data_IF_477593639034
#
_entry.id   IF_477593639034
#
_cell.length_a   1.000
_cell.length_b   1.000
_cell.length_c   1.000
_cell.angle_alpha   90.00
_cell.angle_beta   90.00
_cell.angle_gamma   90.00
#
_symmetry.space_group_name_H-M   'P 1'
#
loop_
_entity.id
_entity.type
_entity.pdbx_description
1 polymer ?
#
# COMPACT_ATOMS: atom_id res chain seq x y z
N UNK A 1 -1.14 -36.38 -20.43
CA UNK A 1 -0.34 -36.39 -19.76
C UNK A 1 0.26 -35.71 -19.05
N UNK A 2 0.36 -34.95 -17.84
CA UNK A 2 0.78 -34.16 -17.14
C UNK A 2 2.17 -34.81 -16.08
N UNK A 3 3.83 -34.11 -17.10
CA UNK A 3 4.96 -34.31 -16.11
C UNK A 3 4.95 -33.32 -15.25
N UNK A 4 5.15 -34.18 -13.90
CA UNK A 4 5.60 -33.45 -12.50
C UNK A 4 6.92 -34.24 -12.26
N UNK A 5 7.73 -32.74 -12.20
CA UNK A 5 9.07 -33.11 -12.24
C UNK A 5 9.48 -32.77 -10.97
N UNK A 6 10.11 -34.03 -9.96
CA UNK A 6 10.19 -33.78 -8.57
C UNK A 6 12.02 -32.75 -8.95
N UNK A 7 12.29 -31.77 -8.04
CA UNK A 7 13.43 -31.17 -8.06
C UNK A 7 13.13 -29.51 -7.25
N UNK A 8 14.11 -28.52 -7.30
CA UNK A 8 14.40 -27.36 -6.77
C UNK A 8 14.07 -26.51 -8.01
N UNK A 9 13.32 -25.70 -7.44
CA UNK A 9 12.74 -24.77 -9.52
C UNK A 9 14.21 -23.70 -9.36
N UNK A 10 14.54 -24.23 -10.93
CA UNK A 10 15.66 -23.01 -11.29
C UNK A 10 15.57 -22.05 -10.49
N UNK A 11 16.74 -21.13 -10.12
CA UNK A 11 17.02 -20.05 -9.43
C UNK A 11 17.84 -19.33 -10.63
N UNK A 12 17.35 -18.20 -11.19
CA UNK A 12 18.45 -17.56 -12.26
C UNK A 12 19.39 -17.04 -11.28
N UNK A 13 20.69 -17.07 -11.69
CA UNK A 13 21.89 -16.07 -10.10
C UNK A 13 21.41 -14.28 -9.86
N UNK A 14 20.90 -14.24 -11.21
CA UNK A 14 20.35 -12.85 -10.69
C UNK A 14 19.17 -12.31 -9.85
N UNK A 15 18.84 -13.64 -8.91
CA UNK A 15 17.63 -13.40 -8.48
C UNK A 15 18.13 -13.98 -7.15
N UNK A 16 19.31 -13.37 -6.65
CA UNK A 16 19.74 -13.43 -4.74
C UNK A 16 18.31 -13.26 -4.20
N UNK A 17 18.48 -14.11 -3.25
CA UNK A 17 17.60 -14.13 -1.47
C UNK A 17 18.84 -13.34 -0.45
N UNK A 18 17.76 -12.32 -0.21
CA UNK A 18 18.61 -11.87 0.71
C UNK A 18 18.27 -12.16 2.26
N UNK A 19 18.75 -11.47 3.85
CA UNK A 19 18.48 -12.16 4.75
C UNK A 19 17.30 -11.70 5.33
N UNK A 20 17.28 -9.86 5.21
CA UNK A 20 16.52 -9.22 5.88
C UNK A 20 15.31 -9.82 6.36
N UNK A 21 14.49 -8.70 7.28
CA UNK A 21 13.26 -9.05 7.34
C UNK A 21 12.56 -8.04 7.06
N UNK A 22 11.25 -7.64 5.68
CA UNK A 22 10.61 -6.42 5.30
C UNK A 22 9.31 -6.82 5.77
N UNK A 23 8.98 -5.84 6.33
CA UNK A 23 7.07 -5.15 6.41
C UNK A 23 7.20 -4.23 5.24
N UNK A 24 5.45 -5.22 4.46
CA UNK A 24 4.89 -4.46 3.65
C UNK A 24 3.65 -3.92 3.94
N UNK A 25 3.53 -2.91 4.02
CA UNK A 25 2.14 -1.80 4.25
C UNK A 25 1.64 -2.07 2.47
N UNK A 26 0.35 -2.66 2.29
CA UNK A 26 -0.31 -2.73 0.59
C UNK A 26 -1.58 -1.60 0.89
N UNK A 27 -1.46 -0.81 -0.13
CA UNK A 27 -2.38 -0.18 -0.48
C UNK A 27 -3.37 -0.43 -1.68
N UNK A 28 -4.70 0.28 -2.12
CA UNK A 28 -5.42 -0.29 -3.53
C UNK A 28 -4.66 0.33 -4.36
N UNK A 29 -3.51 1.38 -4.34
CA UNK A 29 -2.35 1.68 -5.69
C UNK A 29 -1.04 1.82 -5.07
N UNK A 30 -0.77 2.21 -3.99
CA UNK A 30 0.14 2.07 -3.42
C UNK A 30 0.80 1.05 -2.44
N UNK A 31 2.46 1.33 -2.31
CA UNK A 31 2.60 -0.03 -1.21
C UNK A 31 3.99 0.95 -0.37
N UNK A 32 4.12 0.79 0.54
CA UNK A 32 5.26 1.17 1.31
C UNK A 32 6.20 -0.46 1.66
N UNK A 33 7.22 -0.31 2.13
CA UNK A 33 8.00 -1.57 1.86
C UNK A 33 9.20 -0.81 3.13
N UNK A 34 9.78 -1.69 3.77
CA UNK A 34 10.57 -1.41 4.81
C UNK A 34 11.34 -2.43 5.36
N UNK A 35 12.67 -2.59 5.41
CA UNK A 35 13.47 -3.84 5.97
C UNK A 35 14.33 -2.92 7.11
N UNK A 36 14.71 -4.19 7.98
CA UNK A 36 15.20 -3.58 9.21
C UNK A 36 16.77 -3.05 8.62
N UNK A 37 17.31 -3.63 7.91
CA UNK A 37 18.79 -3.19 7.28
C UNK A 37 18.96 -2.47 6.44
N UNK A 38 17.60 -1.38 5.72
CA UNK A 38 18.05 -0.58 5.45
C UNK A 38 17.41 0.17 4.22
N UNK A 39 16.42 -1.10 3.40
CA UNK A 39 15.54 -0.80 2.36
C UNK A 39 14.26 -0.03 2.81
N UNK A 40 14.02 1.03 1.96
CA UNK A 40 12.86 1.72 2.24
C UNK A 40 12.43 2.22 1.28
N UNK A 41 10.75 2.17 0.57
CA UNK A 41 10.43 2.58 -0.22
C UNK A 41 8.79 3.14 -0.28
N UNK A 42 8.65 3.87 -0.79
CA UNK A 42 7.15 4.18 -0.80
C UNK A 42 6.63 4.35 -2.62
N UNK A 43 5.75 3.47 -3.00
CA UNK A 43 6.49 2.98 -4.52
C UNK A 43 4.79 3.16 -5.12
N UNK A 44 4.15 3.57 -6.02
CA UNK A 44 3.00 3.04 -6.70
C UNK A 44 3.04 1.57 -7.35
N UNK A 45 2.00 1.12 -7.12
CA UNK A 45 2.21 -0.56 -8.41
C UNK A 45 2.23 -0.29 -9.86
N UNK A 46 2.59 -0.77 -10.12
CA UNK A 46 2.99 -0.74 -11.88
C UNK A 46 2.63 0.78 -12.51
N UNK A 47 4.02 1.52 -12.04
CA UNK A 47 4.01 2.91 -12.29
C UNK A 47 4.03 3.23 -13.73
N UNK A 48 4.90 2.03 -14.69
CA UNK A 48 5.44 2.18 -15.65
C UNK A 48 3.83 1.72 -16.21
N UNK A 49 2.57 1.31 -15.79
CA UNK A 49 1.94 0.91 -16.81
C UNK A 49 0.96 2.66 -17.45
N UNK A 50 1.55 2.63 -18.66
CA UNK A 50 0.20 3.60 -19.46
C UNK A 50 -0.41 2.93 -20.46
N UNK A 51 -1.84 2.58 -19.79
CA UNK A 51 -2.77 2.14 -21.24
C UNK A 51 -3.68 3.20 -21.91
N UNK A 52 -3.55 2.98 -22.59
CA UNK A 52 -4.42 3.91 -24.01
C UNK A 52 -5.82 3.66 -23.38
N UNK A 53 -6.42 4.01 -22.55
CA UNK A 53 -8.04 4.70 -21.71
C UNK A 53 -8.44 4.91 -22.20
N UNK A 54 -8.21 6.04 -23.57
CA UNK A 54 -9.04 6.55 -24.92
C UNK A 54 -9.74 5.77 -26.00
N UNK A 55 -8.27 4.87 -26.47
CA UNK A 55 -8.81 3.61 -27.43
C UNK A 55 -9.28 2.44 -26.65
N UNK A 56 -9.21 2.05 -25.66
CA UNK A 56 -9.62 1.39 -25.01
C UNK A 56 -11.31 1.30 -24.46
N UNK A 57 -11.74 2.66 -24.19
CA UNK A 57 -12.75 3.18 -24.55
C UNK A 57 -13.76 3.32 -25.50
N UNK A 58 -12.84 3.63 -26.84
CA UNK A 58 -13.53 3.66 -28.04
C UNK A 58 -14.00 2.27 -28.32
N UNK A 59 -13.41 1.02 -28.30
CA UNK A 59 -13.06 -0.25 -28.57
C UNK A 59 -14.68 -0.30 -27.88
N UNK A 60 -14.97 -0.22 -26.66
CA UNK A 60 -15.95 -1.07 -25.53
C UNK A 60 -17.49 -0.26 -26.02
N UNK A 61 -17.21 0.89 -26.64
CA UNK A 61 -18.65 1.84 -26.85
C UNK A 61 -18.76 1.09 -28.04
N UNK A 62 -17.86 0.95 -28.95
CA UNK A 62 -18.02 0.52 -30.76
C UNK A 62 -18.31 -0.66 -30.53
N UNK A 63 -18.51 -1.95 -29.27
CA UNK A 63 -19.04 -3.33 -29.31
C UNK A 63 -20.49 -2.71 -29.10
N UNK A 64 -20.89 -2.08 -27.76
CA UNK A 64 -21.73 -1.39 -27.41
C UNK A 64 -22.96 -1.20 -28.48
N UNK A 65 -22.10 -0.06 -29.44
CA UNK A 65 -23.08 -0.14 -30.58
C UNK A 65 -23.65 -1.06 -31.37
N UNK A 66 -22.35 -1.99 -31.81
CA UNK A 66 -22.60 -3.07 -32.65
C UNK A 66 -23.74 -4.04 -31.95
N UNK A 67 -23.43 -4.20 -30.32
CA UNK A 67 -24.28 -5.19 -30.05
C UNK A 67 -25.74 -4.43 -30.19
N UNK A 68 -25.71 -3.50 -30.35
CA UNK A 68 -27.75 -2.98 -29.93
C UNK A 68 -28.06 -2.89 -31.56
N UNK A 69 -27.59 -2.61 -32.76
CA UNK A 69 -27.47 -2.74 -33.82
C UNK A 69 -28.26 -4.34 -34.40
N UNK A 70 -27.21 -5.24 -33.79
CA UNK A 70 -27.05 -6.62 -34.45
C UNK A 70 -28.81 -7.22 -33.40
N UNK A 71 -28.87 -6.19 -32.23
CA UNK A 71 -29.80 -6.50 -31.81
C UNK A 71 -31.19 -5.81 -30.82
N UNK A 72 -31.72 -5.33 -31.96
CA UNK A 72 -32.50 -3.91 -31.41
C UNK A 72 -33.71 -4.66 -30.69
N UNK A 73 -34.11 -6.01 -31.33
CA UNK A 73 -35.54 -6.13 -30.47
C UNK A 73 -35.30 -6.88 -29.34
N UNK A 74 -33.96 -6.71 -28.52
CA UNK A 74 -33.30 -7.05 -27.64
C UNK A 74 -33.49 -5.97 -26.36
N UNK A 75 -33.71 -4.92 -26.84
CA UNK A 75 -33.54 -3.73 -25.89
C UNK A 75 -35.08 -3.06 -26.30
N UNK A 76 -35.77 -2.12 -24.77
CA UNK A 76 -36.84 -1.71 -24.40
C UNK A 76 -36.99 -0.07 -25.26
N UNK A 77 -37.97 0.59 -25.48
CA UNK A 77 -37.92 2.46 -25.63
C UNK A 77 -36.65 2.83 -24.74
N UNK A 78 -36.56 2.61 -23.53
CA UNK A 78 -35.61 3.16 -23.08
C UNK A 78 -34.03 2.75 -23.09
N UNK A 79 -33.59 1.42 -24.00
CA UNK A 79 -32.56 1.22 -23.99
C UNK A 79 -32.04 0.37 -23.30
N UNK A 80 -32.79 -0.07 -22.48
CA UNK A 80 -32.12 -1.08 -21.46
C UNK A 80 -32.78 -2.74 -22.29
N UNK A 81 -32.14 -3.89 -21.55
CA UNK A 81 -31.76 -4.96 -22.08
C UNK A 81 -33.16 -5.68 -21.47
N UNK A 82 -33.94 -6.12 -22.09
CA UNK A 82 -35.04 -6.85 -21.60
C UNK A 82 -35.32 -7.92 -20.81
N UNK A 83 -35.74 -8.09 -20.34
CA UNK A 83 -36.11 -9.33 -19.31
C UNK A 83 -35.95 -10.62 -19.99
N UNK A 84 -35.41 -11.69 -19.64
CA UNK A 84 -35.71 -12.90 -20.10
C UNK A 84 -34.70 -13.82 -20.65
N UNK A 85 -34.85 -15.26 -21.56
CA UNK A 85 -33.89 -15.78 -22.31
C UNK A 85 -34.09 -14.97 -23.30
N UNK A 86 -32.87 -13.97 -23.57
CA UNK A 86 -32.72 -13.41 -25.19
C UNK A 86 -31.47 -13.84 -26.12
N UNK A 87 -31.68 -13.80 -27.32
CA UNK A 87 -30.44 -14.62 -27.93
C UNK A 87 -29.74 -13.45 -28.85
N UNK A 88 -28.13 -13.52 -28.91
CA UNK A 88 -27.27 -12.63 -28.93
C UNK A 88 -26.56 -12.93 -30.65
N UNK A 89 -27.08 -11.74 -31.59
CA UNK A 89 -26.43 -12.06 -32.65
C UNK A 89 -24.87 -11.10 -32.55
N UNK A 90 -24.36 -12.16 -32.84
CA UNK A 90 -22.62 -11.64 -33.04
C UNK A 90 -22.27 -11.43 -34.48
N UNK A 91 -22.40 -10.69 -35.75
CA UNK A 91 -21.47 -9.97 -36.58
C UNK A 91 -20.05 -10.28 -36.51
N UNK A 92 -19.32 -10.88 -37.44
CA UNK A 92 -18.31 -11.07 -38.15
C UNK A 92 -16.92 -9.50 -36.90
N UNK A 93 -18.14 -8.55 -37.53
CA UNK A 93 -17.41 -7.08 -37.25
C UNK A 93 -17.16 -7.05 -35.65
N UNK A 94 -18.65 -7.25 -35.21
CA UNK A 94 -18.30 -7.54 -33.58
C UNK A 94 -17.28 -8.60 -32.96
N UNK A 95 -17.39 -9.56 -33.69
CA UNK A 95 -16.56 -10.31 -33.18
C UNK A 95 -14.89 -10.08 -33.22
N UNK A 96 -14.77 -9.23 -34.55
CA UNK A 96 -13.46 -8.75 -34.21
C UNK A 96 -12.89 -7.59 -33.65
N UNK A 97 -13.86 -6.64 -33.37
CA UNK A 97 -13.68 -5.81 -32.15
C UNK A 97 -13.62 -6.18 -30.56
N UNK A 98 -14.45 -7.15 -30.38
CA UNK A 98 -13.98 -7.65 -29.36
C UNK A 98 -12.62 -8.70 -29.03
N UNK A 99 -12.52 -9.01 -30.05
CA UNK A 99 -10.93 -9.73 -30.02
C UNK A 99 -9.73 -8.57 -29.78
N UNK A 100 -10.09 -7.51 -30.60
CA UNK A 100 -9.29 -6.00 -30.64
C UNK A 100 -9.14 -5.70 -29.11
N UNK A 101 -10.39 -5.86 -28.41
CA UNK A 101 -10.60 -5.65 -27.02
C UNK A 101 -9.67 -6.58 -25.83
N UNK A 102 -10.45 -7.65 -26.43
CA UNK A 102 -9.67 -8.69 -25.49
C UNK A 102 -7.84 -8.46 -25.62
N UNK A 103 -7.45 -8.57 -26.48
CA UNK A 103 -5.83 -8.26 -26.60
C UNK A 103 -5.46 -7.41 -25.83
N UNK A 104 -6.26 -6.23 -26.35
CA UNK A 104 -5.34 -4.71 -25.43
C UNK A 104 -5.31 -5.08 -23.82
N UNK A 105 -6.38 -5.59 -23.44
CA UNK A 105 -6.56 -6.37 -21.53
C UNK A 105 -5.30 -7.41 -21.97
N UNK A 106 -4.93 -8.10 -22.70
CA UNK A 106 -4.13 -9.39 -22.55
C UNK A 106 -2.99 -8.77 -22.43
N UNK A 107 -2.64 -7.59 -23.12
CA UNK A 107 -1.16 -6.80 -23.18
C UNK A 107 -0.84 -6.04 -22.17
N UNK A 108 -2.22 -5.61 -21.45
CA UNK A 108 -1.99 -4.68 -20.01
C UNK A 108 -1.89 -5.69 -18.60
N UNK A 109 -2.54 -6.82 -18.65
CA UNK A 109 -2.61 -7.98 -17.97
C UNK A 109 -1.18 -8.78 -17.90
N UNK A 110 -0.38 -9.30 -18.52
CA UNK A 110 0.79 -9.50 -19.06
C UNK A 110 2.18 -8.50 -18.55
N UNK A 111 1.62 -7.13 -18.80
CA UNK A 111 2.73 -6.10 -18.44
C UNK A 111 2.87 -6.03 -17.12
N UNK A 112 1.58 -5.87 -16.30
CA UNK A 112 1.46 -5.67 -14.91
C UNK A 112 1.72 -6.93 -14.39
N UNK A 113 1.83 -8.24 -14.97
CA UNK A 113 2.01 -9.74 -14.41
C UNK A 113 3.57 -9.40 -14.27
N UNK A 114 4.17 -8.78 -15.38
CA UNK A 114 6.06 -8.75 -15.73
C UNK A 114 6.61 -7.78 -14.21
N UNK A 115 5.07 -6.41 -14.32
CA UNK A 115 6.03 -5.16 -13.45
C UNK A 115 5.83 -5.81 -11.45
N UNK A 116 4.65 -6.75 -11.50
CA UNK A 116 4.92 -7.58 -10.44
C UNK A 116 5.65 -8.62 -10.00
N UNK A 117 5.63 -8.90 -11.22
CA UNK A 117 7.28 -10.21 -11.31
C UNK A 117 8.62 -9.77 -10.56
N UNK A 118 8.64 -8.45 -11.78
CA UNK A 118 10.01 -7.80 -10.88
C UNK A 118 10.07 -6.96 -9.60
N UNK A 119 8.51 -6.06 -8.90
CA UNK A 119 8.70 -5.66 -7.99
C UNK A 119 8.42 -7.02 -6.69
N UNK A 120 8.31 -8.26 -7.00
CA UNK A 120 8.89 -9.39 -6.09
C UNK A 120 10.25 -9.61 -5.80
N UNK A 121 10.88 -10.06 -6.88
CA UNK A 121 12.30 -10.59 -7.27
C UNK A 121 12.98 -8.67 -6.32
N UNK A 122 12.63 -7.97 -6.54
CA UNK A 122 13.05 -6.53 -5.74
C UNK A 122 13.56 -7.28 -4.26
N UNK A 123 12.28 -7.22 -3.96
CA UNK A 123 12.06 -7.42 -2.78
C UNK A 123 12.84 -8.52 -2.02
N UNK A 124 12.79 -10.00 -2.44
CA UNK A 124 13.28 -10.70 -2.02
C UNK A 124 14.69 -10.81 -2.38
N UNK A 125 15.10 -9.63 -3.38
CA UNK A 125 16.93 -9.53 -2.93
C UNK A 125 17.05 -8.83 -1.78
N UNK A 126 16.37 -8.53 -1.08
CA UNK A 126 16.75 -7.72 0.33
C UNK A 126 16.71 -8.72 1.56
N UNK A 127 15.39 -9.18 1.09
CA UNK A 127 14.89 -10.04 2.70
C UNK A 127 14.15 -11.35 2.20
N UNK A 128 14.37 -12.24 2.66
CA UNK A 128 14.39 -13.40 2.82
C UNK A 128 12.67 -13.66 3.73
N UNK A 129 12.49 -12.75 4.63
CA UNK A 129 11.63 -13.10 5.48
C UNK A 129 10.48 -11.80 5.27
N UNK A 130 9.11 -11.92 4.68
CA UNK A 130 8.09 -10.64 4.50
C UNK A 130 7.25 -10.91 5.46
N UNK A 131 6.81 -9.70 5.82
CA UNK A 131 5.67 -9.71 6.79
C UNK A 131 4.72 -8.41 5.98
N UNK A 132 3.42 -8.95 5.96
CA UNK A 132 2.07 -8.52 5.15
C UNK A 132 0.77 -8.27 6.36
N UNK A 133 0.09 -7.10 6.47
CA UNK A 133 -1.00 -7.30 7.01
C UNK A 133 -1.85 -7.63 5.87
N UNK A 134 -3.22 -8.03 6.17
CA UNK A 134 -4.20 -9.15 5.64
C UNK A 134 -4.97 -8.16 5.45
N UNK A 135 -5.17 -7.71 4.08
CA UNK A 135 -6.32 -6.54 4.07
C UNK A 135 -7.30 -7.63 3.02
N UNK A 136 -8.68 -7.28 2.83
CA UNK A 136 -9.65 -7.37 1.86
C UNK A 136 -9.44 -6.93 0.49
N UNK A 137 -9.03 -7.56 -0.41
CA UNK A 137 -8.82 -7.23 -1.63
C UNK A 137 -10.44 -6.88 -2.42
N UNK A 138 -11.08 -7.79 -2.28
CA UNK A 138 -12.89 -7.41 -2.45
C UNK A 138 -13.36 -6.29 -2.19
N UNK A 139 -12.89 -6.31 -0.74
CA UNK A 139 -13.15 -4.68 0.04
C UNK A 139 -12.84 -3.45 -0.92
N UNK A 140 -11.64 -3.48 -1.11
CA UNK A 140 -10.69 -2.72 -1.99
C UNK A 140 -11.43 -3.14 -3.72
N UNK A 141 -11.55 -4.21 -4.19
CA UNK A 141 -12.68 -3.60 -5.54
C UNK A 141 -13.68 -2.98 -5.46
N UNK A 142 -14.48 -3.35 -4.55
CA UNK A 142 -16.18 -2.52 -4.37
C UNK A 142 -15.67 -1.52 -3.73
N UNK A 143 -14.50 -0.73 -2.99
CA UNK A 143 -14.68 0.56 -2.98
C UNK A 143 -13.89 1.47 -3.73
N UNK A 144 -12.69 0.99 -5.26
CA UNK A 144 -11.94 1.31 -5.62
C UNK A 144 -11.14 0.53 -6.52
N UNK A 145 -12.57 0.31 -7.23
CA UNK A 145 -12.62 -1.07 -8.74
C UNK A 145 -11.90 -0.39 -9.55
N UNK A 146 -11.40 0.74 -9.67
CA UNK A 146 -10.74 1.46 -11.25
C UNK A 146 -9.26 1.58 -10.74
N UNK A 147 -8.49 1.73 -9.43
CA UNK A 147 -7.42 1.57 -8.87
C UNK A 147 -7.17 -0.11 -9.23
N UNK A 148 -7.95 -0.95 -8.68
CA UNK A 148 -7.74 -1.83 -8.45
C UNK A 148 -7.65 -2.77 -9.78
N UNK A 149 -8.67 -2.65 -10.56
CA UNK A 149 -8.42 -3.32 -11.89
C UNK A 149 -6.93 -2.83 -12.75
N UNK A 150 -6.49 -2.06 -12.50
CA UNK A 150 -5.50 -1.08 -13.13
C UNK A 150 -4.11 -1.72 -12.03
N UNK A 151 -4.15 -1.57 -11.06
CA UNK A 151 -2.94 -1.43 -10.15
C UNK A 151 -3.01 -3.06 -10.09
N UNK A 152 -3.68 -3.83 -9.54
CA UNK A 152 -3.69 -5.24 -9.50
C UNK A 152 -3.08 -5.52 -7.89
N UNK A 153 -3.30 -5.21 -7.08
CA UNK A 153 -2.60 -5.19 -5.56
C UNK A 153 -2.72 -6.75 -5.29
N UNK A 154 -4.09 -7.53 -5.29
CA UNK A 154 -3.92 -8.67 -5.32
C UNK A 154 -3.17 -9.94 -6.07
N UNK A 155 -2.97 -9.28 -7.59
CA UNK A 155 -2.16 -10.37 -8.21
C UNK A 155 -0.21 -9.74 -7.58
N UNK A 156 -0.15 -8.94 -7.00
CA UNK A 156 1.21 -8.73 -6.28
C UNK A 156 0.91 -9.51 -5.08
N UNK A 157 0.29 -9.43 -4.28
CA UNK A 157 0.13 -10.71 -3.12
C UNK A 157 0.12 -12.16 -3.87
N UNK A 158 -0.63 -12.21 -4.60
CA UNK A 158 -0.82 -13.95 -5.04
C UNK A 158 1.10 -14.31 -5.58
N UNK A 159 1.83 -13.19 -6.08
CA UNK A 159 2.88 -13.03 -6.65
C UNK A 159 4.29 -13.30 -5.26
N UNK A 160 3.69 -12.43 -4.37
CA UNK A 160 4.80 -12.53 -2.81
C UNK A 160 4.68 -14.06 -2.56
N UNK A 161 3.26 -14.69 -2.08
CA UNK A 161 3.18 -15.67 -1.58
C UNK A 161 3.34 -16.89 -2.53
N UNK A 162 3.60 -17.06 -3.87
CA UNK A 162 4.35 -18.21 -4.58
C UNK A 162 5.41 -18.16 -5.12
N UNK A 163 6.24 -17.18 -4.89
CA UNK A 163 7.60 -16.68 -5.19
C UNK A 163 7.95 -17.17 -3.73
N UNK A 164 8.18 -16.13 -2.65
CA UNK A 164 8.52 -16.61 -1.26
C UNK A 164 8.46 -18.50 -1.17
N UNK A 165 6.99 -19.38 -1.42
CA UNK A 165 7.28 -20.42 -1.30
C UNK A 165 8.05 -21.27 -2.01
N UNK A 166 8.45 -20.63 -3.49
CA UNK A 166 9.78 -21.05 -4.29
C UNK A 166 11.00 -21.41 -3.88
N UNK A 167 11.18 -20.15 -3.12
CA UNK A 167 12.31 -19.68 -2.89
C UNK A 167 13.19 -20.30 -1.28
N UNK A 168 12.31 -20.78 -0.81
CA UNK A 168 11.86 -21.26 0.76
C UNK A 168 12.22 -19.97 1.59
N UNK A 169 11.73 -18.87 1.67
CA UNK A 169 11.61 -17.69 2.26
C UNK A 169 10.31 -17.88 2.83
N UNK A 170 10.04 -16.97 4.58
CA UNK A 170 9.19 -16.89 5.03
C UNK A 170 7.78 -15.55 4.66
N UNK A 171 6.66 -16.06 4.38
CA UNK A 171 5.19 -14.70 4.54
C UNK A 171 4.72 -14.93 5.42
N UNK A 172 4.39 -14.13 6.64
CA UNK A 172 3.89 -13.92 7.52
C UNK A 172 2.72 -12.89 7.54
N UNK A 173 1.35 -13.13 7.02
CA UNK A 173 0.20 -12.73 6.67
C UNK A 173 0.08 -12.94 8.69
N UNK A 174 -0.26 -11.05 8.96
CA UNK A 174 -0.77 -10.61 10.05
C UNK A 174 -2.28 -10.05 10.12
N UNK A 175 -3.10 -9.85 11.07
CA UNK A 175 -4.48 -10.19 11.05
C UNK A 175 -4.67 -8.40 11.50
N UNK A 176 -5.27 -7.32 10.65
CA UNK A 176 -5.09 -6.04 10.95
C UNK A 176 -6.14 -5.57 11.81
N UNK A 177 -7.27 -6.64 12.10
CA UNK A 177 -7.82 -6.19 13.28
C UNK A 177 -7.25 -6.74 14.83
N UNK A 178 -6.30 -6.98 14.80
CA UNK A 178 -5.10 -7.16 15.99
C UNK A 178 -4.32 -5.71 16.23
N UNK A 179 -3.36 -5.99 14.95
CA UNK A 179 -2.44 -5.07 14.93
C UNK A 179 -2.88 -3.99 14.68
N UNK A 180 -3.62 -3.22 13.82
CA UNK A 180 -4.41 -2.39 13.61
C UNK A 180 -3.02 -0.79 13.21
N UNK A 181 -2.07 -1.18 12.73
CA UNK A 181 -0.93 -0.39 12.54
C UNK A 181 -0.99 0.82 12.27
N UNK A 182 -1.93 1.16 11.03
CA UNK A 182 -2.47 2.59 11.12
C UNK A 182 -2.67 3.10 12.13
N UNK A 183 -3.25 2.56 13.53
CA UNK A 183 -3.68 3.38 14.46
C UNK A 183 -2.59 3.42 15.57
N UNK A 184 -1.87 2.41 15.60
CA UNK A 184 -1.17 1.93 16.43
C UNK A 184 0.31 3.43 16.36
N UNK A 185 0.79 3.70 17.72
CA UNK A 185 2.73 4.22 17.95
C UNK A 185 3.35 2.93 18.89
N UNK A 186 4.19 2.81 18.71
CA UNK A 186 5.47 2.26 19.52
C UNK A 186 5.43 3.23 20.63
N UNK A 187 6.23 3.75 20.41
CA UNK A 187 6.58 4.52 21.52
C UNK A 187 5.66 4.90 22.69
N UNK A 188 4.58 5.45 22.97
CA UNK A 188 3.19 4.92 23.84
C UNK A 188 3.08 4.12 24.16
N UNK A 189 2.99 3.06 22.92
CA UNK A 189 1.80 2.02 22.76
C UNK A 189 0.59 2.13 22.66
N UNK A 190 0.11 3.00 22.00
CA UNK A 190 -1.44 3.37 21.99
C UNK A 190 -2.17 3.77 20.86
N UNK A 191 -3.55 3.42 20.35
CA UNK A 191 -3.99 3.23 19.22
C UNK A 191 -4.73 4.65 19.32
N UNK A 192 -4.48 5.54 18.28
CA UNK A 192 -5.50 6.62 17.70
C UNK A 192 -6.29 6.21 16.52
N UNK A 193 -7.37 6.40 16.26
CA UNK A 193 -8.16 6.73 14.95
C UNK A 193 -7.55 7.83 14.49
N UNK A 194 -7.12 6.76 13.22
CA UNK A 194 -7.03 8.47 11.82
C UNK A 194 -7.67 8.07 10.50
N UNK A 195 -8.15 9.00 10.63
CA UNK A 195 -8.79 9.23 8.78
C UNK A 195 -8.32 8.79 7.45
N UNK A 196 -8.77 8.28 6.76
CA UNK A 196 -7.75 8.11 5.58
C UNK A 196 -7.31 8.88 4.77
N UNK A 197 -7.74 10.14 4.87
CA UNK A 197 -6.84 11.71 4.53
C UNK A 197 -5.67 11.50 5.66
N UNK A 198 -6.22 11.03 7.01
CA UNK A 198 -4.28 11.69 7.30
C UNK A 198 -3.32 11.09 6.78
N UNK A 199 -2.89 11.14 6.48
CA UNK A 199 -1.15 10.14 5.23
C UNK A 199 -0.32 10.50 6.99
N UNK A 200 0.33 11.05 7.81
CA UNK A 200 1.27 11.68 8.08
C UNK A 200 0.97 10.83 9.80
N UNK A 201 1.65 10.09 10.56
CA UNK A 201 1.89 9.62 11.63
C UNK A 201 2.83 11.40 12.36
N UNK A 202 2.20 11.37 13.37
CA UNK A 202 2.49 12.41 14.60
C UNK A 202 1.73 12.10 15.72
N UNK A 203 2.69 11.61 17.11
CA UNK A 203 2.62 11.46 18.33
C UNK A 203 2.97 12.45 19.12
N UNK A 204 1.44 12.33 20.64
CA UNK A 204 1.92 13.23 21.69
C UNK A 204 3.22 12.72 22.42
N UNK A 205 3.73 11.55 22.44
CA UNK A 205 4.81 11.07 22.63
C UNK A 205 6.08 11.38 21.97
N UNK A 206 6.32 12.20 20.82
CA UNK A 206 7.10 12.73 20.14
C UNK A 206 7.82 11.83 18.94
N UNK A 207 7.12 10.54 18.69
CA UNK A 207 7.09 9.58 17.30
C UNK A 207 6.47 10.63 16.56
N UNK A 208 6.96 10.41 15.22
CA UNK A 208 6.79 11.31 13.98
C UNK A 208 7.29 13.00 13.93
N UNK A 209 6.99 13.78 12.75
CA UNK A 209 6.00 13.23 11.79
C UNK A 209 6.49 12.36 10.99
N UNK A 210 6.33 11.45 10.23
CA UNK A 210 6.40 10.27 9.86
C UNK A 210 5.32 9.61 8.61
N UNK A 211 5.00 9.39 7.66
CA UNK A 211 4.57 8.62 6.94
C UNK A 211 3.82 8.06 6.89
N UNK A 212 2.35 7.57 7.20
CA UNK A 212 2.06 6.92 7.71
C UNK A 212 1.81 4.78 7.33
N UNK A 213 1.78 5.03 6.07
CA UNK A 213 1.83 4.24 5.19
C UNK A 213 3.47 3.21 5.82
N UNK A 214 4.62 4.26 5.39
CA UNK A 214 6.04 4.05 5.62
C UNK A 214 6.33 2.93 7.49
N UNK A 215 5.16 4.09 7.78
CA UNK A 215 4.99 3.58 9.28
C UNK A 215 5.10 2.24 10.21
N UNK A 216 3.49 1.74 9.21
CA UNK A 216 3.13 0.77 9.23
C UNK A 216 4.08 -0.50 8.83
N UNK A 217 4.67 -0.29 7.60
CA UNK A 217 5.64 -0.89 7.24
C UNK A 217 7.08 -1.53 8.10
N UNK A 218 7.04 -0.29 8.55
CA UNK A 218 8.47 -0.49 9.74
C UNK A 218 8.00 -0.94 11.11
N UNK A 219 6.69 -0.49 11.35
CA UNK A 219 5.93 -1.61 12.31
C UNK A 219 6.25 -3.14 12.03
N UNK A 220 5.47 -3.62 10.85
CA UNK A 220 5.44 -5.06 10.55
C UNK A 220 7.12 -5.36 10.54
N UNK A 221 8.29 -4.94 9.83
CA UNK A 221 9.22 -5.26 10.12
C UNK A 221 10.19 -5.40 11.41
N UNK A 222 9.40 -4.96 12.48
CA UNK A 222 9.68 -5.22 13.98
C UNK A 222 8.79 -6.20 14.17
N UNK A 223 8.30 -6.54 13.83
CA UNK A 223 7.25 -7.76 14.48
C UNK A 223 8.13 -8.97 14.69
N UNK A 224 8.04 -9.76 16.06
CA UNK A 224 8.33 -10.90 16.45
C UNK A 224 7.01 -11.77 16.06
N UNK A 225 7.65 -13.06 15.93
CA UNK A 225 6.50 -13.96 16.02
C UNK A 225 5.05 -14.20 16.79
N UNK A 226 5.52 -14.23 17.87
CA UNK A 226 4.68 -14.29 19.28
C UNK A 226 3.93 -13.15 19.55
N UNK A 227 3.82 -11.75 19.31
CA UNK A 227 3.62 -10.74 19.42
C UNK A 227 2.26 -10.10 18.33
N UNK A 228 1.53 -9.33 18.98
CA UNK A 228 0.80 -8.25 17.99
C UNK A 228 0.89 -7.32 18.25
N UNK A 229 2.15 -6.40 19.00
CA UNK A 229 2.84 -5.61 19.17
C UNK A 229 3.88 -5.80 18.78
N UNK A 230 4.78 -4.78 18.18
CA UNK A 230 6.40 -4.39 17.57
C UNK A 230 7.42 -4.20 18.97
N UNK A 231 8.24 -5.18 19.40
CA UNK A 231 9.12 -4.17 20.02
C UNK A 231 10.13 -3.96 19.87
N UNK A 232 9.89 -2.66 19.62
CA UNK A 232 10.82 -1.63 19.07
C UNK A 232 12.03 -0.82 20.38
N UNK A 233 13.06 -1.20 20.09
CA UNK A 233 14.13 -0.58 20.54
C UNK A 233 13.88 1.00 19.71
N UNK A 234 14.59 1.74 20.96
CA UNK A 234 14.98 3.28 20.45
C UNK A 234 15.84 3.34 19.82
N UNK A 235 17.08 2.78 19.63
CA UNK A 235 18.25 2.69 18.70
C UNK A 235 17.82 2.21 16.95
N UNK A 236 16.71 1.22 17.08
CA UNK A 236 16.30 1.10 15.84
C UNK A 236 15.02 2.08 15.71
N UNK A 237 14.70 2.55 15.97
CA UNK A 237 13.77 3.59 15.60
C UNK A 237 14.57 5.05 15.15
N UNK A 238 15.79 5.31 15.92
CA UNK A 238 17.01 6.21 15.54
C UNK A 238 17.89 5.88 14.28
N UNK A 239 17.47 4.87 14.02
CA UNK A 239 18.11 4.46 12.82
C UNK A 239 17.31 3.85 11.24
N UNK A 240 16.11 3.66 11.97
CA UNK A 240 15.17 3.56 10.32
C UNK A 240 14.55 4.73 10.35
N UNK A 241 14.11 6.00 11.56
CA UNK A 241 13.63 7.47 11.29
C UNK A 241 14.46 8.15 9.99
N UNK A 242 15.94 8.52 9.96
CA UNK A 242 16.21 8.90 8.79
C UNK A 242 16.46 8.65 7.59
N UNK A 243 15.91 7.77 7.47
CA UNK A 243 15.95 6.79 6.31
C UNK A 243 14.74 6.71 5.28
N UNK A 244 13.35 6.78 6.45
CA UNK A 244 11.92 6.88 6.50
C UNK A 244 11.56 8.69 5.71
N UNK A 245 12.78 9.19 6.45
CA UNK A 245 12.64 11.01 5.89
C UNK A 245 13.36 10.76 4.75
N UNK A 246 14.19 10.12 4.46
CA UNK A 246 15.21 10.03 3.55
C UNK A 246 14.37 10.05 1.76
N UNK A 247 13.49 8.64 2.09
CA UNK A 247 12.20 8.68 0.91
C UNK A 247 11.31 9.09 0.67
N UNK A 248 10.65 10.23 1.90
CA UNK A 248 10.25 11.46 1.84
C UNK A 248 10.52 12.40 0.57
N UNK A 249 11.76 12.49 0.78
CA UNK A 249 12.52 13.78 0.76
C UNK A 249 12.45 13.41 -0.96
N UNK A 250 13.15 12.00 -1.75
CA UNK A 250 13.10 12.32 -2.15
C UNK A 250 11.52 11.86 -3.33
N UNK A 251 11.05 11.79 -2.58
CA UNK A 251 9.36 11.46 -3.47
C UNK A 251 9.40 13.14 -3.54
N UNK A 252 9.25 14.29 -2.85
CA UNK A 252 9.09 15.87 -2.76
C UNK A 252 10.01 16.12 -4.12
N UNK A 253 11.14 15.89 -4.30
CA UNK A 253 11.57 15.92 -5.27
C UNK A 253 11.41 15.49 -6.62
N UNK A 254 11.09 14.04 -6.30
CA UNK A 254 10.33 14.02 -8.09
C UNK A 254 8.82 14.68 -8.06
N UNK A 255 8.40 14.65 -6.86
CA UNK A 255 7.03 15.79 -7.15
C UNK A 255 7.79 17.25 -7.90
N UNK A 256 8.75 17.73 -7.26
CA UNK A 256 8.85 19.16 -8.12
C UNK A 256 9.95 19.17 -9.06
N UNK A 257 9.75 17.98 -9.84
CA UNK A 257 10.37 17.71 -11.29
C UNK A 257 8.86 17.19 -11.85
N UNK A 258 7.86 17.70 -11.51
CA UNK A 258 6.40 17.74 -12.16
C UNK A 258 6.09 16.10 -12.28
N UNK A 259 6.58 15.04 -11.66
CA UNK A 259 6.03 13.79 -11.28
C UNK A 259 4.86 13.47 -10.94
N UNK A 260 3.82 12.90 -11.24
CA UNK A 260 2.47 12.72 -10.89
C UNK A 260 2.65 11.61 -9.57
N UNK A 261 2.07 12.10 -8.53
CA UNK A 261 2.40 11.09 -6.90
C UNK A 261 0.96 11.07 -6.55
N UNK A 262 0.63 10.10 -6.29
CA UNK A 262 -0.69 9.98 -5.73
C UNK A 262 -1.22 10.34 -4.09
N UNK A 263 -2.16 10.76 -4.11
CA UNK A 263 -2.35 11.32 -3.16
C UNK A 263 -2.73 10.48 -1.72
N UNK A 264 -2.42 9.14 -2.02
CA UNK A 264 -2.05 8.24 -0.67
C UNK A 264 -0.60 8.60 0.10
N UNK A 265 0.26 9.20 -0.59
CA UNK A 265 1.52 9.27 -0.17
C UNK A 265 1.42 10.57 1.10
N UNK A 266 0.69 11.60 0.88
CA UNK A 266 0.38 13.11 1.59
C UNK A 266 1.48 14.00 1.62
N UNK A 267 1.64 13.80 0.65
CA UNK A 267 2.59 15.17 -0.13
C UNK A 267 1.40 16.17 -0.71
N UNK A 268 2.28 17.16 -0.81
CA UNK A 268 1.75 18.59 -0.94
C UNK A 268 1.72 18.38 -2.44
N UNK A 269 0.54 18.96 -2.97
CA UNK A 269 0.76 18.98 -4.79
C UNK A 269 1.52 20.01 -5.08
N UNK A 270 2.24 19.95 -6.05
CA UNK A 270 3.10 21.13 -7.00
C UNK A 270 1.61 22.44 -7.45
N UNK A 271 1.97 23.73 -6.72
CA UNK A 271 1.30 24.87 -6.78
C UNK A 271 -0.29 25.11 -5.73
N UNK A 272 -0.05 23.84 -4.05
CA UNK A 272 -0.87 24.43 -3.55
C UNK A 272 -0.14 25.65 -2.41
N UNK A 273 -0.33 27.10 -2.43
CA UNK A 273 -0.60 27.72 -1.85
C UNK A 273 -0.23 27.13 -0.08
N UNK A 274 0.19 27.04 0.75
CA UNK A 274 1.12 26.40 1.68
C UNK A 274 -0.16 27.59 2.37
N UNK A 275 -0.52 27.15 4.02
CA UNK A 275 -1.40 28.04 4.45
C UNK A 275 -0.71 28.78 5.30
N UNK A 276 -1.14 29.84 5.17
CA UNK A 276 -0.16 31.04 5.62
C UNK A 276 0.39 29.82 7.31
N UNK A 277 1.54 30.13 7.10
CA UNK A 277 2.04 30.01 8.66
C UNK A 277 1.69 31.28 9.59
N UNK A 278 1.30 30.75 10.70
CA UNK A 278 0.86 31.52 11.78
C UNK A 278 2.25 32.48 12.59
N UNK A 279 2.18 33.48 11.92
CA UNK A 279 3.59 34.54 11.86
C UNK A 279 3.84 34.06 13.78
N UNK A 280 5.00 34.33 13.78
CA UNK A 280 5.43 34.55 15.54
C UNK A 280 5.79 35.72 15.89
N UNK A 281 4.77 36.17 16.68
CA UNK A 281 5.31 37.28 17.85
C UNK A 281 4.55 37.17 19.05
N UNK A 282 5.13 36.70 20.07
CA UNK A 282 6.08 37.71 20.99
C UNK A 282 6.89 36.48 21.84
N UNK A 283 8.31 36.91 21.66
CA UNK A 283 9.23 36.25 22.39
C UNK A 283 8.93 36.32 24.19
N UNK A 284 8.67 35.41 25.71
CA UNK A 284 9.52 35.44 25.85
C UNK A 284 10.56 34.57 26.67
N UNK A 285 11.33 35.42 26.87
CA UNK A 285 12.75 34.39 27.27
C UNK A 285 12.58 33.17 28.48
N UNK A 286 13.02 32.18 27.65
CA UNK A 286 14.02 31.17 28.94
C UNK A 286 14.43 29.97 28.58
N UNK A 287 15.43 29.52 28.20
CA UNK A 287 16.06 28.60 27.90
C UNK A 287 16.39 28.01 29.49
N UNK A 288 15.68 26.61 30.01
CA UNK A 288 17.22 25.48 30.09
C UNK A 288 16.98 24.28 29.32
N UNK A 289 17.96 24.08 28.89
CA UNK A 289 18.58 22.52 29.02
C UNK A 289 18.00 21.63 30.09
N UNK A 290 16.76 20.73 29.75
CA UNK A 290 16.49 19.75 30.44
C UNK A 290 17.25 18.17 30.39
N UNK A 291 18.03 17.56 30.99
CA UNK A 291 18.76 16.65 31.43
C UNK A 291 17.54 16.08 31.84
N UNK A 292 17.51 14.55 31.36
CA UNK A 292 16.81 12.99 31.40
C UNK A 292 17.08 12.99 33.25
N UNK A 293 16.73 13.55 34.61
CA UNK A 293 16.62 13.26 35.66
C UNK A 293 15.40 11.88 36.12
N UNK A 294 15.87 10.89 35.98
CA UNK A 294 15.53 9.71 37.07
C UNK A 294 14.23 9.89 38.61
N UNK A 295 13.17 9.49 38.46
CA UNK A 295 12.51 10.09 39.18
C UNK A 295 11.87 8.36 40.06
N UNK A 296 12.94 8.30 41.21
CA UNK A 296 12.84 7.20 42.40
C UNK A 296 11.50 7.48 42.98
N UNK A 297 10.96 6.38 43.53
CA UNK A 297 9.75 5.90 44.37
C UNK A 297 10.06 7.12 46.07
N UNK A 298 9.65 7.57 46.29
CA UNK A 298 9.29 7.49 47.78
C UNK A 298 7.79 8.22 48.38
N UNK A 299 7.14 7.07 48.78
CA UNK A 299 5.88 7.48 49.90
C UNK A 299 5.76 8.35 51.05
N UNK A 300 5.07 8.96 51.73
CA UNK A 300 4.30 9.43 52.77
C UNK A 300 2.97 9.48 53.07
N UNK A 301 2.38 8.85 53.20
CA UNK A 301 1.17 8.70 54.19
C UNK A 301 0.16 9.75 54.77
N UNK A 302 -1.09 9.60 54.63
CA UNK A 302 -2.05 9.87 55.77
C UNK A 302 -2.84 11.29 55.33
N UNK A 303 -4.32 10.88 54.87
CA UNK A 303 -5.71 10.70 55.61
C UNK A 303 -6.09 12.01 55.35
N UNK A 304 -7.46 11.74 54.82
CA UNK A 304 -8.86 12.48 55.40
C UNK A 304 -9.82 12.10 54.45
N UNK A 305 -10.87 11.29 54.98
CA UNK A 305 -12.00 10.68 54.19
C UNK A 305 -12.66 11.87 53.45
N UNK A 306 -13.60 11.36 52.87
CA UNK A 306 -14.44 12.66 51.56
C UNK A 306 -16.07 12.59 52.24
N UNK A 307 -16.46 14.10 52.05
CA UNK A 307 -17.68 14.47 51.52
C UNK A 307 -18.45 13.53 50.74
N UNK A 308 -19.93 12.92 51.02
CA UNK A 308 -20.81 12.36 50.62
C UNK A 308 -21.28 13.29 50.05
N UNK A 309 -22.02 13.49 48.33
CA UNK A 309 -23.64 13.06 47.85
C UNK A 309 -23.17 12.84 46.84
#
# INVERSE_FOLDING_TARGET
MQLVLEGSAYQKPRNTVGTDTIGVDIGPSSLAIVSQQGHVQLKTFCEELKPNAGAKRRLARKMERQRRANNSQNYDDKGRVKQGRLTWKESQQYKATRRRYATAERKLAAYRKGLHGKLVNDLLRVGQTIQIEKTSFRGWQKRFGKSVALRAPGLFYEHVKRIVAKTGGTLREVSTYTTKFSQYCHGCRTYRKKPLSQRWHTCACGIGPVQRDLYSAFLLAYLTSTDNTPSIALNEWEGAEPRLQAEIERLKQRANEGQSLPGSFGLPKVGARQPKSLSPNQQELCSPSLQYRKGKLEALEMGKEPPRL
#
